data_IF_353894242240
#
_entry.id   IF_353894242240
#
_cell.length_a   1.000
_cell.length_b   1.000
_cell.length_c   1.000
_cell.angle_alpha   90.00
_cell.angle_beta   90.00
_cell.angle_gamma   90.00
#
_symmetry.space_group_name_H-M   'P 1'
#
loop_
_entity.id
_entity.type
_entity.pdbx_description
1 polymer ?
#
# COMPACT_ATOMS: atom_id res chain seq x y z
N UNK A 1 16.08 -18.56 -12.40
CA UNK A 1 14.79 -18.18 -12.76
C UNK A 1 13.83 -17.54 -13.31
N UNK A 2 13.04 -17.04 -13.94
CA UNK A 2 12.07 -16.05 -14.65
C UNK A 2 11.07 -16.56 -14.23
N UNK A 3 10.32 -15.69 -13.47
CA UNK A 3 8.73 -16.72 -13.20
C UNK A 3 7.85 -14.93 -13.67
N UNK A 4 7.13 -16.22 -14.83
CA UNK A 4 6.14 -15.22 -15.37
C UNK A 4 4.28 -15.38 -14.42
N UNK A 5 4.19 -14.15 -13.90
CA UNK A 5 2.90 -14.24 -13.03
C UNK A 5 2.31 -13.31 -13.63
N UNK A 6 0.76 -13.70 -13.71
CA UNK A 6 -0.26 -13.01 -14.25
C UNK A 6 -1.13 -12.38 -12.89
N UNK A 7 -1.16 -10.99 -13.16
CA UNK A 7 -1.84 -10.32 -12.19
C UNK A 7 -3.19 -9.75 -12.82
N UNK A 8 -4.55 -9.90 -12.10
CA UNK A 8 -5.68 -10.07 -12.84
C UNK A 8 -6.40 -8.74 -11.48
N UNK A 9 -6.65 -7.57 -11.93
CA UNK A 9 -7.24 -6.90 -11.76
C UNK A 9 -8.57 -7.00 -10.77
N UNK A 10 -9.55 -7.53 -9.79
CA UNK A 10 -10.58 -7.18 -9.52
C UNK A 10 -11.63 -6.23 -9.86
N UNK A 11 -12.55 -6.72 -11.18
CA UNK A 11 -13.32 -5.41 -11.30
C UNK A 11 -14.07 -6.22 -12.05
N UNK A 12 -15.45 -5.27 -12.67
CA UNK A 12 -16.19 -6.46 -13.53
C UNK A 12 -15.94 -6.21 -15.01
N UNK A 13 -14.84 -6.10 -15.56
CA UNK A 13 -14.49 -5.79 -16.72
C UNK A 13 -13.03 -7.09 -16.61
N UNK A 14 -12.69 -8.14 -17.45
CA UNK A 14 -11.21 -8.64 -17.13
C UNK A 14 -9.92 -7.72 -17.62
N UNK A 15 -9.39 -7.18 -16.71
CA UNK A 15 -8.17 -6.47 -16.81
C UNK A 15 -6.97 -7.67 -16.09
N UNK A 16 -6.00 -7.50 -16.52
CA UNK A 16 -4.57 -8.49 -16.72
C UNK A 16 -3.69 -8.15 -17.07
N UNK A 17 -2.48 -8.12 -16.41
CA UNK A 17 -0.93 -8.42 -17.16
C UNK A 17 -0.11 -9.34 -16.53
N UNK A 18 0.64 -9.85 -17.32
CA UNK A 18 1.63 -10.64 -17.18
C UNK A 18 2.84 -10.48 -17.14
N UNK A 19 3.54 -10.36 -16.01
CA UNK A 19 4.97 -9.70 -15.29
C UNK A 19 5.63 -10.85 -15.12
N UNK A 20 7.09 -10.46 -15.84
CA UNK A 20 8.33 -11.58 -15.87
C UNK A 20 9.50 -11.28 -14.92
N UNK A 21 9.25 -11.68 -13.79
CA UNK A 21 10.17 -11.72 -12.50
C UNK A 21 11.36 -12.50 -11.92
N UNK A 22 12.66 -12.32 -11.77
CA UNK A 22 13.62 -12.97 -11.32
C UNK A 22 12.96 -13.95 -10.01
N UNK A 23 13.33 -15.04 -9.74
CA UNK A 23 13.31 -15.91 -8.74
C UNK A 23 13.54 -15.47 -7.25
N UNK A 24 14.77 -14.73 -7.55
CA UNK A 24 15.65 -14.13 -6.66
C UNK A 24 15.54 -12.86 -6.35
N UNK A 25 14.07 -12.31 -6.81
CA UNK A 25 13.76 -10.88 -6.44
C UNK A 25 12.66 -11.46 -5.16
N UNK A 26 12.23 -9.99 -4.56
CA UNK A 26 11.36 -10.01 -3.65
C UNK A 26 10.04 -9.93 -3.68
N UNK A 27 8.86 -9.66 -3.13
CA UNK A 27 7.56 -9.38 -3.41
C UNK A 27 7.53 -7.97 -3.19
N UNK A 28 8.08 -6.92 -2.80
CA UNK A 28 8.26 -5.60 -2.89
C UNK A 28 9.09 -5.62 -4.57
N UNK A 29 9.66 -6.00 -5.12
CA UNK A 29 9.93 -6.29 -6.73
C UNK A 29 8.66 -6.10 -7.02
N UNK A 30 7.83 -7.01 -7.00
CA UNK A 30 6.61 -7.69 -7.17
C UNK A 30 5.38 -6.10 -7.30
N UNK A 31 5.69 -5.78 -6.10
CA UNK A 31 4.74 -4.64 -5.98
C UNK A 31 4.73 -3.55 -7.00
N UNK A 32 6.43 -2.79 -7.43
CA UNK A 32 6.64 -2.04 -8.19
C UNK A 32 5.99 -2.61 -9.41
N UNK A 33 6.63 -4.05 -9.86
CA UNK A 33 6.17 -4.00 -11.15
C UNK A 33 4.65 -4.20 -11.67
N UNK A 34 3.98 -4.48 -10.45
CA UNK A 34 1.96 -4.33 -10.19
C UNK A 34 2.14 -2.73 -10.73
N UNK A 35 2.39 -1.48 -9.15
CA UNK A 35 2.26 -0.67 -9.43
C UNK A 35 2.74 0.21 -11.10
N UNK A 36 3.81 -0.08 -11.53
CA UNK A 36 3.65 0.52 -12.90
C UNK A 36 3.16 -0.68 -13.99
N UNK A 37 2.60 -1.76 -13.91
CA UNK A 37 2.08 -2.15 -14.87
C UNK A 37 0.43 -2.12 -15.06
N UNK A 38 -0.15 -0.94 -14.33
CA UNK A 38 -1.49 -1.08 -13.93
C UNK A 38 -1.29 1.06 -13.77
N UNK A 39 -0.05 1.55 -13.59
CA UNK A 39 -0.14 3.02 -13.85
C UNK A 39 -0.92 3.15 -12.35
N UNK A 40 -0.88 2.46 -11.41
CA UNK A 40 -1.25 2.51 -9.97
C UNK A 40 -0.91 3.98 -9.04
N UNK A 41 -1.76 4.87 -8.90
CA UNK A 41 -1.58 6.28 -8.43
C UNK A 41 -0.76 6.02 -6.66
N UNK A 42 -0.05 7.31 -6.44
CA UNK A 42 0.66 7.50 -4.97
C UNK A 42 1.45 6.48 -4.49
N UNK A 43 2.15 6.51 -3.69
CA UNK A 43 2.76 5.89 -2.43
C UNK A 43 1.54 5.60 -1.42
N UNK A 44 1.01 4.12 -1.90
CA UNK A 44 0.30 3.75 -0.53
C UNK A 44 0.73 2.41 -0.16
N UNK A 45 -0.20 1.75 1.35
CA UNK A 45 0.53 0.57 2.11
C UNK A 45 -0.26 -0.05 1.06
N UNK A 46 0.94 -1.29 1.42
CA UNK A 46 0.13 -2.22 0.42
C UNK A 46 0.12 -3.85 1.11
N UNK A 47 -0.42 -5.12 0.92
CA UNK A 47 -0.29 -6.41 1.31
C UNK A 47 -0.34 -7.52 0.57
N UNK A 48 0.52 -8.00 0.24
CA UNK A 48 0.25 -9.66 -0.45
C UNK A 48 -0.72 -10.40 0.61
N UNK A 49 -1.11 -11.46 0.38
CA UNK A 49 -1.49 -12.50 1.12
C UNK A 49 -1.74 -13.91 0.62
N UNK A 50 -1.02 -14.75 0.95
CA UNK A 50 -0.76 -16.07 0.36
C UNK A 50 -2.47 -16.91 -0.08
N UNK A 51 -2.47 -17.44 -1.03
CA UNK A 51 -3.57 -17.97 -1.36
C UNK A 51 -3.79 -19.25 -1.32
N UNK A 52 -4.60 -20.28 -1.04
CA UNK A 52 -5.11 -21.69 -1.22
C UNK A 52 -5.90 -21.43 -2.94
N UNK A 53 -6.48 -22.69 -3.16
CA UNK A 53 -6.40 -22.81 -4.66
C UNK A 53 -7.80 -22.54 -5.05
N UNK A 54 -9.15 -21.83 -3.80
CA UNK A 54 -10.03 -21.21 -3.99
C UNK A 54 -10.03 -19.96 -3.50
N UNK A 55 -8.87 -18.95 -3.66
CA UNK A 55 -8.24 -17.65 -3.74
C UNK A 55 -8.72 -17.38 -1.74
N UNK A 56 -8.84 -17.78 -1.12
CA UNK A 56 -9.15 -17.49 0.63
C UNK A 56 -7.66 -16.72 1.00
N UNK A 57 -7.88 -15.72 1.56
CA UNK A 57 -6.82 -14.95 2.35
C UNK A 57 -6.27 -16.13 3.55
N UNK A 58 -5.01 -16.30 3.13
CA UNK A 58 -4.33 -16.86 4.36
C UNK A 58 -3.16 -15.30 4.88
N UNK A 59 -1.78 -15.74 4.97
CA UNK A 59 -1.08 -14.63 5.82
C UNK A 59 -0.29 -13.95 5.27
N UNK A 60 -0.38 -12.80 5.53
CA UNK A 60 -0.11 -11.08 5.24
C UNK A 60 1.12 -10.68 5.08
N UNK A 61 1.68 -10.64 4.16
CA UNK A 61 2.93 -9.59 4.19
C UNK A 61 2.74 -8.63 3.80
N UNK A 62 2.76 -7.60 4.83
CA UNK A 62 2.72 -6.18 4.74
C UNK A 62 3.89 -5.46 3.99
N UNK A 63 3.59 -4.21 3.59
CA UNK A 63 4.71 -3.66 2.75
C UNK A 63 6.10 -2.76 3.73
N UNK A 64 5.25 -2.42 4.90
CA UNK A 64 5.81 -1.59 6.04
C UNK A 64 5.25 -3.10 7.28
N UNK A 65 6.41 -2.92 7.84
CA UNK A 65 6.21 -3.74 9.44
C UNK A 65 5.26 -3.00 10.53
N UNK A 66 3.86 -3.71 10.39
CA UNK A 66 2.92 -3.16 11.47
C UNK A 66 2.67 -3.95 12.50
N UNK A 67 3.93 -4.42 13.22
CA UNK A 67 3.90 -5.84 14.32
C UNK A 67 4.20 -4.54 15.61
N UNK A 68 4.00 -5.05 16.66
CA UNK A 68 4.43 -4.26 18.12
C UNK A 68 5.79 -4.06 18.33
N UNK A 69 5.99 -5.16 17.99
CA UNK A 69 7.88 -5.07 18.41
C UNK A 69 8.76 -5.17 17.46
N UNK A 70 8.28 -4.84 15.95
CA UNK A 70 9.21 -4.00 14.96
C UNK A 70 10.09 -4.93 14.05
N UNK A 71 9.73 -6.67 14.37
CA UNK A 71 10.05 -7.68 13.83
C UNK A 71 9.20 -8.46 12.96
N UNK A 72 8.54 -7.65 12.40
CA UNK A 72 7.31 -8.33 11.37
C UNK A 72 8.16 -8.68 10.15
N UNK A 73 8.05 -9.94 9.32
CA UNK A 73 8.26 -9.79 7.62
C UNK A 73 7.32 -9.24 6.88
N UNK A 74 8.23 -8.51 5.85
CA UNK A 74 7.37 -7.46 4.78
C UNK A 74 8.05 -7.78 3.85
N UNK A 75 7.29 -7.28 2.68
CA UNK A 75 7.70 -7.29 1.27
C UNK A 75 8.58 -7.49 0.60
N UNK A 76 9.86 -6.96 1.39
CA UNK A 76 11.26 -6.99 1.45
C UNK A 76 12.31 -8.20 1.72
N UNK A 77 11.50 -8.99 2.53
CA UNK A 77 12.17 -10.17 3.11
C UNK A 77 11.77 -11.38 2.58
N UNK A 78 10.61 -11.48 1.55
CA UNK A 78 10.18 -12.48 0.95
C UNK A 78 10.49 -12.49 -0.21
N UNK A 79 11.66 -13.56 -0.20
CA UNK A 79 11.57 -13.87 -2.44
C UNK A 79 10.26 -14.70 -2.83
N UNK A 80 10.44 -14.38 -3.98
CA UNK A 80 9.63 -14.89 -5.17
C UNK A 80 9.37 -16.31 -5.09
N UNK A 81 11.02 -16.84 -4.71
CA UNK A 81 10.60 -18.40 -5.17
C UNK A 81 9.40 -19.11 -3.69
N UNK A 82 9.88 -17.97 -2.24
CA UNK A 82 8.82 -18.53 -1.37
C UNK A 82 7.34 -17.85 -1.16
N UNK A 83 7.48 -16.69 -1.89
CA UNK A 83 6.10 -16.50 -2.22
C UNK A 83 5.10 -17.28 -3.31
N UNK A 84 5.62 -17.92 -4.28
CA UNK A 84 4.85 -18.22 -5.25
C UNK A 84 6.25 -20.34 -5.80
N UNK A 85 5.80 -21.01 -4.64
CA UNK A 85 6.72 -22.02 -4.80
C UNK A 85 6.78 -22.88 -5.69
N UNK A 86 5.78 -23.12 -6.71
CA UNK A 86 5.20 -23.78 -7.89
C UNK A 86 4.41 -22.93 -8.88
N UNK A 87 4.16 -23.57 -9.80
CA UNK A 87 2.96 -23.16 -10.61
C UNK A 87 1.95 -23.55 -10.37
N UNK A 88 1.29 -22.58 -10.56
CA UNK A 88 -0.38 -22.65 -9.34
C UNK A 88 -0.32 -21.97 -8.63
N UNK A 89 0.60 -21.69 -7.94
CA UNK A 89 0.83 -20.88 -6.63
C UNK A 89 0.19 -19.53 -7.07
N UNK A 90 -0.90 -19.29 -5.64
CA UNK A 90 -1.33 -18.04 -5.46
C UNK A 90 -1.18 -17.15 -4.39
N UNK A 91 -1.48 -15.99 -5.12
CA UNK A 91 -1.45 -14.82 -3.92
C UNK A 91 -2.21 -13.82 -4.03
N UNK A 92 -3.06 -13.23 -3.04
CA UNK A 92 -4.31 -11.76 -3.31
C UNK A 92 -2.58 -10.62 -2.98
N UNK A 93 -3.39 -9.39 -3.67
CA UNK A 93 -2.91 -8.34 -3.56
C UNK A 93 -3.59 -7.21 -3.56
N UNK A 94 -3.67 -6.69 -2.51
CA UNK A 94 -3.94 -5.19 -2.03
C UNK A 94 -3.30 -3.49 -2.19
N UNK A 95 -3.38 -2.46 -2.39
CA UNK A 95 -3.08 -2.10 -2.93
C UNK A 95 -3.79 -0.33 -2.46
N UNK A 96 -3.29 0.19 -1.53
CA UNK A 96 -4.20 0.75 -0.82
C UNK A 96 -5.34 0.73 0.28
N UNK A 97 -5.29 0.84 1.10
CA UNK A 97 -6.08 1.09 2.12
C UNK A 97 -7.64 2.01 2.28
N UNK A 98 -7.38 2.60 0.97
CA UNK A 98 -8.62 3.70 0.68
C UNK A 98 -9.50 3.47 -0.47
N UNK A 99 -8.62 3.65 -1.52
CA UNK A 99 -8.92 3.16 -2.76
C UNK A 99 -9.66 1.71 -3.05
N UNK A 100 -8.94 0.54 -1.96
CA UNK A 100 -8.78 -1.12 -2.14
C UNK A 100 -8.37 -1.85 -3.61
N UNK A 101 -7.70 -1.34 -4.38
CA UNK A 101 -7.59 -2.09 -5.45
C UNK A 101 -7.14 -3.81 -5.02
N UNK A 102 -7.44 -4.56 -5.25
CA UNK A 102 -7.38 -5.49 -5.00
C UNK A 102 -7.07 -6.69 -6.44
N UNK A 103 -6.28 -7.68 -6.55
CA UNK A 103 -5.52 -7.92 -7.23
C UNK A 103 -5.81 -9.22 -7.05
N UNK A 104 -6.02 -10.38 -8.33
CA UNK A 104 -5.40 -11.90 -8.29
C UNK A 104 -3.78 -12.07 -8.91
N UNK A 105 -2.94 -12.71 -8.25
CA UNK A 105 -1.71 -13.18 -8.67
C UNK A 105 -1.53 -14.64 -8.93
N UNK A 106 -0.84 -15.02 -10.16
CA UNK A 106 -0.81 -16.48 -9.78
C UNK A 106 0.23 -17.10 -10.79
N UNK A 107 1.25 -17.55 -10.15
CA UNK A 107 2.57 -18.04 -11.45
C UNK A 107 1.97 -18.95 -11.99
N UNK A 108 2.45 -18.71 -13.30
CA UNK A 108 1.79 -19.04 -14.57
C UNK A 108 3.15 -20.38 -15.30
N UNK A 109 4.35 -20.02 -15.31
CA UNK A 109 5.40 -20.88 -16.28
C UNK A 109 6.80 -20.27 -15.59
N UNK A 110 7.98 -21.43 -14.95
CA UNK A 110 8.90 -20.49 -14.80
C UNK A 110 9.83 -21.22 -15.87
N UNK A 111 10.63 -20.14 -15.99
CA UNK A 111 11.05 -20.09 -17.46
C UNK A 111 13.02 -19.75 -17.65
N UNK A 112 13.42 -19.87 -18.05
CA UNK A 112 15.06 -19.48 -18.17
C UNK A 112 15.05 -18.06 -18.46
N UNK A 113 15.89 -17.36 -17.63
CA UNK A 113 16.68 -15.74 -17.65
C UNK A 113 16.99 -15.74 -18.83
N UNK A 114 16.39 -14.68 -19.77
CA UNK A 114 16.76 -13.93 -20.97
C UNK A 114 18.09 -12.94 -20.29
N UNK A 115 19.19 -13.41 -21.86
CA UNK A 115 19.60 -12.38 -21.74
C UNK A 115 19.97 -11.15 -21.55
N UNK A 116 20.22 -9.99 -21.26
CA UNK A 116 19.95 -8.18 -21.60
C UNK A 116 19.09 -8.04 -21.02
N UNK A 117 17.69 -8.58 -20.58
CA UNK A 117 16.74 -8.38 -19.79
C UNK A 117 16.54 -7.31 -18.53
N UNK A 118 15.96 -6.45 -18.61
CA UNK A 118 15.99 -6.09 -17.28
C UNK A 118 14.39 -6.29 -16.60
N UNK A 119 14.33 -7.20 -15.37
CA UNK A 119 13.26 -7.31 -14.91
C UNK A 119 13.03 -6.67 -13.47
N UNK A 120 11.76 -6.40 -13.10
CA UNK A 120 10.83 -6.48 -13.79
C UNK A 120 9.78 -6.25 -14.91
N UNK A 121 9.34 -6.88 -15.90
CA UNK A 121 8.85 -6.15 -17.15
C UNK A 121 7.75 -7.00 -17.32
N UNK A 122 6.99 -6.25 -17.53
CA UNK A 122 5.28 -6.65 -18.67
C UNK A 122 5.56 -7.34 -19.67
N UNK A 123 5.30 -8.42 -20.09
CA UNK A 123 5.37 -8.65 -21.17
C UNK A 123 3.97 -8.56 -21.70
N UNK A 124 2.76 -8.66 -21.70
CA UNK A 124 1.40 -8.82 -21.74
C UNK A 124 0.47 -7.91 -20.69
N UNK A 125 -0.57 -7.39 -21.70
CA UNK A 125 -1.74 -6.59 -21.08
C UNK A 125 -2.50 -7.03 -22.22
N UNK A 126 -3.93 -6.81 -21.27
CA UNK A 126 -5.09 -6.67 -21.44
C UNK A 126 -6.42 -6.10 -20.53
N UNK A 127 -6.87 -5.34 -21.57
CA UNK A 127 -8.36 -4.62 -20.70
C UNK A 127 -7.60 -3.13 -20.31
N UNK A 128 -8.55 -2.08 -20.51
CA UNK A 128 -8.13 -0.87 -19.36
C UNK A 128 -8.08 -0.96 -18.18
N UNK A 129 -7.00 -0.54 -17.42
CA UNK A 129 -7.01 0.22 -16.06
C UNK A 129 -8.00 1.52 -15.73
N UNK A 130 -8.72 0.98 -15.01
CA UNK A 130 -9.86 2.52 -14.93
C UNK A 130 -9.23 3.95 -14.08
N UNK A 131 -9.93 4.86 -13.91
CA UNK A 131 -8.78 5.74 -13.47
C UNK A 131 -8.80 5.95 -11.52
N UNK A 132 -9.94 4.92 -11.23
CA UNK A 132 -10.60 5.04 -9.77
C UNK A 132 -10.22 3.31 -9.71
N UNK A 133 -10.39 3.19 -8.40
CA UNK A 133 -10.20 1.52 -8.09
C UNK A 133 -11.99 1.12 -7.73
N UNK A 134 -11.90 -0.17 -8.61
CA UNK A 134 -13.04 -0.71 -8.85
C UNK A 134 -14.20 -1.01 -7.47
N UNK A 135 -15.22 -0.57 -7.28
CA UNK A 135 -16.08 -0.81 -6.24
C UNK A 135 -16.66 -2.57 -6.60
N UNK A 136 -15.89 -2.81 -5.45
CA UNK A 136 -16.70 -4.34 -4.92
C UNK A 136 -18.30 -4.12 -5.18
N UNK A 137 -18.52 -5.22 -6.01
CA UNK A 137 -19.52 -5.63 -6.52
C UNK A 137 -20.83 -4.42 -5.64
N UNK A 138 -21.50 -4.27 -6.93
CA UNK A 138 -22.60 -3.25 -6.29
C UNK A 138 -23.70 -3.58 -6.13
N UNK A 139 -24.30 -3.75 -4.77
CA UNK A 139 -24.95 -3.20 -3.87
C UNK A 139 -25.56 -2.16 -4.87
N UNK A 140 -26.90 -2.35 -5.49
CA UNK A 140 -27.46 -1.17 -5.99
C UNK A 140 -28.34 0.03 -4.97
N UNK A 141 -27.40 1.09 -4.53
CA UNK A 141 -27.51 1.69 -3.81
C UNK A 141 -27.58 3.63 -4.93
N UNK A 142 -29.07 3.25 -5.58
CA UNK A 142 -28.81 4.46 -6.60
C UNK A 142 -28.92 5.67 -5.45
N UNK A 143 -28.44 6.47 -6.60
CA UNK A 143 -28.42 8.48 -5.68
C UNK A 143 -27.11 8.50 -5.69
N UNK A 144 -26.89 9.30 -6.76
CA UNK A 144 -25.76 10.48 -5.81
C UNK A 144 -26.32 10.78 -4.25
N UNK A 145 -24.54 10.75 -3.86
CA UNK A 145 -24.62 11.29 -2.48
C UNK A 145 -23.12 12.14 -3.19
N UNK A 146 -23.34 13.73 -3.80
CA UNK A 146 -22.76 14.83 -3.19
C UNK A 146 -22.30 14.25 -2.22
N UNK A 147 -20.78 14.77 -1.21
CA UNK A 147 -20.44 15.10 -0.17
C UNK A 147 -20.94 16.23 0.12
N UNK A 148 -22.61 15.95 1.00
CA UNK A 148 -22.79 17.02 2.13
C UNK A 148 -22.81 16.68 3.43
N UNK A 149 -21.82 16.87 4.18
CA UNK A 149 -22.00 16.92 5.72
C UNK A 149 -23.46 16.62 6.03
N UNK A 150 -23.97 15.49 6.83
CA UNK A 150 -24.88 15.05 7.75
C UNK A 150 -25.10 16.59 7.93
N UNK A 151 -25.97 17.72 8.04
CA UNK A 151 -26.12 18.82 9.17
C UNK A 151 -27.23 17.37 10.40
N UNK A 152 -26.38 17.67 11.60
CA UNK A 152 -27.34 17.12 12.84
C UNK A 152 -28.45 17.90 13.04
N UNK A 153 -29.70 16.96 12.98
CA UNK A 153 -30.91 17.68 12.96
C UNK A 153 -31.84 16.40 13.52
N UNK A 154 -31.85 16.92 15.31
CA UNK A 154 -33.19 15.88 16.00
C UNK A 154 -32.90 14.91 16.25
N UNK A 155 -31.71 15.16 17.73
CA UNK A 155 -32.15 14.36 19.01
C UNK A 155 -31.59 15.20 20.20
N UNK A 156 -32.54 16.56 20.45
CA UNK A 156 -31.85 17.50 21.33
C UNK A 156 -33.22 16.94 22.43
N UNK A 157 -32.54 15.53 23.28
CA UNK A 157 -33.40 14.68 24.58
C UNK A 157 -32.68 15.81 25.68
N UNK A 158 -33.05 16.99 26.06
CA UNK A 158 -33.17 17.15 27.63
C UNK A 158 -31.88 16.68 28.32
N UNK A 159 -30.89 17.91 28.17
CA UNK A 159 -29.96 17.49 29.32
C UNK A 159 -29.68 18.98 29.69
N UNK A 160 -30.73 19.36 30.67
CA UNK A 160 -30.27 20.51 31.78
C UNK A 160 -30.16 20.11 32.89
N UNK A 161 -29.38 19.69 33.11
CA UNK A 161 -29.19 20.25 34.80
C UNK A 161 -27.43 19.58 35.05
N UNK A 162 -26.53 20.79 35.50
CA UNK A 162 -24.88 20.75 36.22
C UNK A 162 -23.86 20.27 35.45
N UNK A 163 -23.52 21.22 34.23
CA UNK A 163 -22.42 21.99 34.12
C UNK A 163 -21.68 23.13 34.54
N UNK A 164 -21.52 22.63 35.88
CA UNK A 164 -20.75 24.01 36.81
C UNK A 164 -19.94 24.44 35.84
N UNK A 165 -20.03 25.58 35.32
CA UNK A 165 -18.81 27.07 35.06
C UNK A 165 -18.03 26.92 35.98
N UNK A 166 -16.42 26.14 35.08
CA UNK A 166 -15.50 26.03 35.92
C UNK A 166 -14.44 27.49 34.92
N UNK A 167 -14.48 28.41 35.53
CA UNK A 167 -14.27 29.57 34.96
C UNK A 167 -12.55 29.19 34.61
N UNK A 168 -11.79 28.85 33.60
CA UNK A 168 -10.86 29.22 33.14
C UNK A 168 -10.17 30.48 32.97
N UNK A 169 -9.77 30.83 34.56
CA UNK A 169 -8.57 32.13 34.26
C UNK A 169 -7.28 31.88 33.11
N UNK A 170 -7.27 32.57 32.45
CA UNK A 170 -6.91 33.00 31.25
C UNK A 170 -5.57 34.00 31.97
N UNK A 171 -4.12 33.21 32.18
CA UNK A 171 -3.17 33.53 32.79
C UNK A 171 -2.07 32.23 32.40
N UNK A 172 -1.26 32.58 31.66
CA UNK A 172 0.13 32.26 31.69
C UNK A 172 0.87 33.22 30.36
N UNK A 173 1.59 33.82 30.73
CA UNK A 173 2.28 34.85 29.96
C UNK A 173 3.44 33.99 29.63
N UNK A 174 3.83 33.39 28.71
CA UNK A 174 5.02 33.08 27.95
C UNK A 174 5.56 33.26 26.72
N UNK A 175 6.03 34.73 26.41
CA UNK A 175 7.29 34.27 25.78
C UNK A 175 9.05 35.10 26.09
N UNK A 176 9.96 35.07 25.67
CA UNK A 176 10.69 35.79 25.69
C UNK A 176 11.71 35.77 26.22
N UNK A 177 12.61 35.45 26.83
CA UNK A 177 14.55 35.46 27.16
C UNK A 177 14.93 34.59 26.63
N UNK A 178 15.70 34.71 25.23
CA UNK A 178 16.98 34.08 24.47
C UNK A 178 17.77 34.38 25.48
N UNK A 179 18.06 32.29 24.93
CA UNK A 179 19.01 31.31 25.95
C UNK A 179 20.37 31.25 24.29
N UNK A 180 21.60 32.19 24.41
CA UNK A 180 22.36 32.63 23.52
C UNK A 180 23.49 31.07 23.80
N UNK A 181 23.35 30.09 22.88
CA UNK A 181 24.31 28.93 23.30
C UNK A 181 25.27 28.81 22.06
N UNK A 182 26.02 29.60 21.80
CA UNK A 182 27.14 28.77 21.20
C UNK A 182 27.55 28.31 20.65
N UNK A 183 27.92 28.12 19.19
CA UNK A 183 28.19 27.32 18.65
C UNK A 183 30.18 28.18 17.73
N UNK A 184 31.09 27.87 18.78
CA UNK A 184 32.22 28.01 18.10
C UNK A 184 32.63 27.19 16.57
N UNK A 185 32.46 27.52 15.40
CA UNK A 185 32.78 26.79 14.16
C UNK A 185 34.36 27.24 14.14
N UNK A 186 35.40 26.71 14.18
CA UNK A 186 36.69 26.81 13.91
C UNK A 186 36.95 25.67 12.99
N UNK A 187 36.75 25.89 11.80
CA UNK A 187 37.58 25.34 10.54
C UNK A 187 38.80 25.91 10.42
N UNK A 188 39.71 24.89 11.31
CA UNK A 188 40.84 24.43 10.50
C UNK A 188 41.10 23.70 9.18
N UNK A 189 41.61 24.81 7.85
CA UNK A 189 41.64 24.38 6.65
C UNK A 189 42.93 23.85 7.10
N UNK A 190 43.21 22.74 7.19
CA UNK A 190 44.94 21.48 6.85
C UNK A 190 44.80 21.97 5.15
N UNK A 191 45.52 22.93 4.49
CA UNK A 191 46.14 23.05 3.23
C UNK A 191 47.74 23.24 3.41
N UNK A 192 48.40 21.96 3.46
CA UNK A 192 49.96 21.29 3.42
C UNK A 192 50.10 20.81 2.12
N UNK A 193 51.02 20.99 0.99
CA UNK A 193 51.84 20.26 0.62
C UNK A 193 51.30 19.19 -0.55
#
# INVERSE_FOLDING_TARGET
MVYKIRIILDAKETIFRDIEIKDKQTLWNLHLGIKSAFSLPGEELSSFYFSDDEWNEGRAVPLEDMSDDGDGEIMSDIYLNEGFPEVGAKMRFQYGFIDLWEFFCELLEINDEKPAVNYPITVYRFGNVPLKAPSKNGAASGKNKSSAMPLLDDDFGDFDADFKETSFDDDDDFDDEEEDTGYNDVFEEDDED
#
